data_IF_141907919518
#
_entry.id   IF_141907919518
#
_cell.length_a   1.000
_cell.length_b   1.000
_cell.length_c   1.000
_cell.angle_alpha   90.00
_cell.angle_beta   90.00
_cell.angle_gamma   90.00
#
_symmetry.space_group_name_H-M   'P 1'
#
loop_
_entity.id
_entity.type
_entity.pdbx_description
1 polymer ?
#
# COMPACT_ATOMS: atom_id res chain seq x y z
N UNK A 1 -12.23 28.34 -10.27
CA UNK A 1 -11.05 28.01 -11.10
C UNK A 1 -9.88 28.50 -10.09
N UNK A 2 -9.88 29.24 -9.17
CA UNK A 2 -8.68 29.75 -8.26
C UNK A 2 -8.34 28.60 -7.40
N UNK A 3 -9.17 27.04 -7.49
CA UNK A 3 -8.61 26.32 -6.32
C UNK A 3 -7.97 25.27 -7.42
N UNK A 4 -7.98 24.81 -8.26
CA UNK A 4 -7.36 23.72 -8.81
C UNK A 4 -6.34 23.85 -9.48
N UNK A 5 -5.56 25.36 -9.48
CA UNK A 5 -4.21 26.13 -9.45
C UNK A 5 -3.18 25.77 -8.18
N UNK A 6 -4.14 25.35 -7.47
CA UNK A 6 -3.68 25.86 -5.74
C UNK A 6 -2.60 24.27 -5.30
N UNK A 7 -4.14 23.17 -5.95
CA UNK A 7 -3.63 21.96 -5.50
C UNK A 7 -2.75 21.05 -6.49
N UNK A 8 -2.29 21.71 -7.72
CA UNK A 8 -1.44 21.28 -8.43
C UNK A 8 -0.11 21.68 -8.29
N UNK A 9 -0.08 22.87 -7.62
CA UNK A 9 1.62 23.40 -7.20
C UNK A 9 1.73 23.25 -5.95
N UNK A 10 1.09 22.08 -5.19
CA UNK A 10 1.10 21.66 -3.67
C UNK A 10 1.64 20.18 -4.05
N UNK A 11 1.55 20.08 -5.04
CA UNK A 11 1.86 18.31 -5.85
C UNK A 11 3.36 18.71 -6.05
N UNK A 12 3.62 19.66 -6.84
CA UNK A 12 5.34 19.99 -7.47
C UNK A 12 6.18 19.90 -6.23
N UNK A 13 5.75 20.94 -5.21
CA UNK A 13 6.69 21.40 -4.21
C UNK A 13 6.80 19.88 -3.44
N UNK A 14 5.86 19.27 -3.14
CA UNK A 14 6.26 17.64 -3.04
C UNK A 14 6.84 17.02 -3.37
N UNK A 15 6.76 16.97 -4.83
CA UNK A 15 7.77 16.25 -5.41
C UNK A 15 8.64 16.89 -5.69
N UNK A 16 9.29 17.83 -5.52
CA UNK A 16 10.74 18.79 -5.66
C UNK A 16 11.28 18.27 -4.18
N UNK A 17 10.51 18.35 -3.04
CA UNK A 17 11.04 18.51 -1.47
C UNK A 17 11.47 16.46 -1.45
N UNK A 18 10.98 16.04 -2.19
CA UNK A 18 11.33 14.21 -2.26
C UNK A 18 12.55 13.95 -2.74
N UNK A 19 12.11 14.72 -4.43
CA UNK A 19 13.97 14.70 -4.76
C UNK A 19 14.88 15.58 -3.94
N UNK A 20 14.80 16.62 -3.35
CA UNK A 20 15.73 17.22 -2.32
C UNK A 20 16.45 16.08 -1.50
N UNK A 21 15.49 15.68 -0.56
CA UNK A 21 15.41 15.23 0.66
C UNK A 21 16.50 13.75 0.37
N UNK A 22 15.57 12.55 -1.00
CA UNK A 22 16.78 11.81 -1.76
C UNK A 22 17.95 12.13 -2.02
N UNK A 23 18.15 13.52 -2.82
CA UNK A 23 19.91 13.60 -3.34
C UNK A 23 20.51 14.13 -2.35
N UNK A 24 19.84 14.96 -1.03
CA UNK A 24 21.08 15.21 0.28
C UNK A 24 21.21 13.56 1.27
N UNK A 25 20.67 12.46 1.35
CA UNK A 25 20.47 11.40 1.62
C UNK A 25 21.73 10.60 0.37
N UNK A 26 21.81 10.81 -0.91
CA UNK A 26 23.07 10.21 -1.15
C UNK A 26 23.87 10.94 -1.36
N UNK A 27 23.80 12.08 -1.21
CA UNK A 27 25.65 12.99 -0.75
C UNK A 27 26.30 12.50 0.26
N UNK A 28 25.21 12.28 1.77
CA UNK A 28 25.73 11.81 2.89
C UNK A 28 26.31 10.64 2.95
N UNK A 29 25.66 9.94 1.94
CA UNK A 29 26.25 8.15 1.76
C UNK A 29 27.45 8.51 0.84
N UNK A 30 27.50 9.54 -0.13
CA UNK A 30 28.95 9.27 -1.04
C UNK A 30 29.98 10.16 -0.07
N UNK A 31 29.80 10.94 0.93
CA UNK A 31 30.70 11.53 1.75
C UNK A 31 31.44 10.17 2.76
N UNK A 32 29.98 9.41 3.76
CA UNK A 32 30.46 7.88 4.07
C UNK A 32 31.02 7.04 3.37
N UNK A 33 31.51 7.31 2.28
CA UNK A 33 31.80 5.97 0.91
C UNK A 33 33.27 6.40 0.92
N UNK A 34 33.24 7.85 0.86
CA UNK A 34 34.71 8.60 0.15
C UNK A 34 35.85 8.27 1.91
N UNK A 35 35.28 7.90 3.06
CA UNK A 35 36.26 8.22 3.83
C UNK A 35 36.60 6.59 4.43
N UNK A 36 35.69 5.98 3.75
CA UNK A 36 36.19 4.35 3.57
C UNK A 36 37.19 3.44 2.06
N UNK A 37 37.29 4.83 0.71
CA UNK A 37 37.70 4.70 0.12
C UNK A 37 39.40 4.57 0.42
N UNK A 38 39.61 5.21 1.42
CA UNK A 38 41.17 5.37 1.79
C UNK A 38 42.49 4.21 1.89
N UNK A 39 41.24 2.70 2.23
CA UNK A 39 42.17 1.65 2.11
C UNK A 39 41.97 0.78 0.63
N UNK A 40 42.16 0.52 -0.13
CA UNK A 40 42.00 -0.88 -0.98
C UNK A 40 41.44 -0.98 -2.01
N UNK A 41 40.99 -0.08 -2.88
CA UNK A 41 39.95 0.08 -4.00
C UNK A 41 39.56 -0.99 -4.63
N UNK A 42 40.61 -2.68 -4.33
CA UNK A 42 40.19 -4.14 -5.51
C UNK A 42 38.99 -4.51 -4.25
N UNK A 43 39.20 -4.41 -3.40
CA UNK A 43 38.23 -4.89 -2.01
C UNK A 43 37.24 -4.34 -2.02
N UNK A 44 36.80 -2.72 -2.22
CA UNK A 44 36.70 -2.44 -1.17
C UNK A 44 34.86 -1.84 -2.80
N UNK A 45 35.69 -2.31 -3.83
CA UNK A 45 34.22 -2.07 -4.73
C UNK A 45 33.65 -3.52 -5.16
N UNK A 46 34.43 -4.58 -4.60
CA UNK A 46 33.96 -6.50 -4.55
C UNK A 46 32.64 -6.00 -3.38
N UNK A 47 33.11 -5.46 -2.28
CA UNK A 47 32.41 -5.27 -0.95
C UNK A 47 30.99 -4.56 -1.21
N UNK A 48 31.32 -3.45 -1.98
CA UNK A 48 30.57 -2.59 -2.98
C UNK A 48 29.37 -3.08 -3.43
N UNK A 49 29.81 -3.96 -4.38
CA UNK A 49 28.57 -4.23 -5.46
C UNK A 49 27.53 -5.63 -4.45
N UNK A 50 28.88 -6.68 -3.44
CA UNK A 50 27.93 -7.55 -2.77
C UNK A 50 26.88 -6.63 -1.60
N UNK A 51 27.23 -5.59 -0.99
CA UNK A 51 25.95 -5.00 -0.67
C UNK A 51 25.23 -4.36 -1.21
N UNK A 52 25.35 -3.65 -2.45
CA UNK A 52 24.30 -3.26 -3.09
C UNK A 52 23.40 -4.59 -3.58
N UNK A 53 23.82 -5.68 -3.72
CA UNK A 53 23.33 -7.02 -4.26
C UNK A 53 22.24 -7.59 -2.52
N UNK A 54 22.50 -7.26 -1.59
CA UNK A 54 22.82 -7.84 -0.40
C UNK A 54 21.53 -6.73 0.03
N UNK A 55 21.45 -5.52 -0.05
CA UNK A 55 20.54 -4.22 0.02
C UNK A 55 19.06 -4.90 -0.75
N UNK A 56 19.11 -4.71 -2.39
CA UNK A 56 18.53 -5.44 -3.27
C UNK A 56 17.75 -6.22 -2.61
N UNK A 57 18.32 -7.03 -2.20
CA UNK A 57 17.93 -8.68 -1.90
C UNK A 57 17.13 -8.27 -0.69
N UNK A 58 17.20 -7.29 0.13
CA UNK A 58 16.52 -7.21 1.67
C UNK A 58 15.47 -6.13 1.29
N UNK A 59 15.90 -5.74 0.46
CA UNK A 59 14.29 -4.71 -0.05
C UNK A 59 13.23 -5.41 -0.73
N UNK A 60 13.90 -6.58 -1.97
CA UNK A 60 12.55 -7.65 -2.33
C UNK A 60 12.51 -8.31 -1.22
N UNK A 61 12.62 -9.17 -0.31
CA UNK A 61 12.09 -9.57 0.49
C UNK A 61 10.91 -8.70 1.85
N UNK A 62 11.43 -7.64 2.01
CA UNK A 62 10.37 -6.69 2.74
C UNK A 62 9.70 -6.38 2.21
N UNK A 63 9.55 -6.20 0.94
CA UNK A 63 8.45 -5.93 -0.23
C UNK A 63 7.32 -7.27 0.24
N UNK A 64 7.93 -8.07 -0.37
CA UNK A 64 7.18 -9.28 -0.40
C UNK A 64 6.80 -9.42 0.77
N UNK A 65 7.11 -9.36 2.11
CA UNK A 65 6.48 -8.98 3.26
C UNK A 65 5.32 -8.52 3.07
N UNK A 66 5.51 -7.29 3.16
CA UNK A 66 4.75 -5.95 3.13
C UNK A 66 3.16 -6.85 1.96
N UNK A 67 3.25 -7.31 0.94
CA UNK A 67 2.19 -7.60 -0.30
C UNK A 67 1.37 -9.01 0.47
N UNK A 68 2.24 -9.54 1.30
CA UNK A 68 1.55 -11.22 1.92
C UNK A 68 0.77 -10.30 3.29
N UNK A 69 0.94 -9.37 3.95
CA UNK A 69 0.57 -8.62 5.10
C UNK A 69 -1.21 -7.88 4.53
N UNK A 70 -0.69 -6.98 3.09
CA UNK A 70 -1.56 -6.79 2.47
C UNK A 70 -3.07 -7.66 1.61
N UNK A 71 -2.48 -9.37 1.50
CA UNK A 71 -3.38 -9.71 0.94
C UNK A 71 -3.89 -10.77 2.24
N UNK A 72 -3.55 -10.12 3.97
CA UNK A 72 -3.95 -10.87 5.02
C UNK A 72 -3.38 -12.00 5.43
N UNK A 73 -2.16 -12.64 4.71
CA UNK A 73 -1.14 -13.73 5.07
C UNK A 73 0.49 -13.33 5.61
N UNK A 74 0.20 -14.76 6.20
CA UNK A 74 1.91 -14.30 7.29
C UNK A 74 2.86 -14.34 6.58
N UNK A 75 3.87 -13.50 6.72
CA UNK A 75 4.93 -13.02 6.40
C UNK A 75 6.09 -14.22 6.42
N UNK A 76 5.91 -14.85 7.51
CA UNK A 76 6.49 -16.05 7.83
C UNK A 76 6.32 -17.66 6.95
N UNK A 77 5.04 -17.89 6.95
CA UNK A 77 4.66 -19.14 6.43
C UNK A 77 3.50 -18.94 5.67
N UNK A 78 2.93 -17.68 5.30
CA UNK A 78 2.36 -17.71 4.04
C UNK A 78 0.70 -17.95 3.92
N UNK A 79 0.02 -18.72 5.50
CA UNK A 79 -0.96 -19.02 5.63
C UNK A 79 -1.96 -17.68 6.34
N UNK A 80 -3.26 -17.47 6.06
CA UNK A 80 -4.49 -16.71 6.30
C UNK A 80 -3.37 -16.07 8.09
N UNK A 81 -3.81 -14.66 7.94
CA UNK A 81 -3.65 -14.14 9.52
C UNK A 81 -5.16 -13.43 9.84
N UNK A 82 -5.22 -13.43 11.14
CA UNK A 82 -6.45 -13.13 11.87
C UNK A 82 -6.18 -12.00 11.57
N UNK A 83 -7.19 -10.95 11.83
CA UNK A 83 -6.95 -9.40 12.41
C UNK A 83 -7.77 -8.88 13.26
N UNK A 84 -7.24 -8.22 13.93
CA UNK A 84 -7.66 -7.55 15.39
C UNK A 84 -7.60 -6.17 14.62
N UNK A 85 -8.59 -5.36 15.62
CA UNK A 85 -8.54 -4.30 15.63
C UNK A 85 -6.88 -3.18 15.48
N UNK A 86 -6.28 -3.89 16.46
CA UNK A 86 -4.70 -2.97 16.83
C UNK A 86 -3.35 -4.39 16.22
N UNK A 87 -4.45 -5.62 16.09
CA UNK A 87 -3.04 -6.51 16.04
C UNK A 87 -3.44 -7.30 14.57
N UNK A 88 -2.06 -8.00 14.12
CA UNK A 88 -2.40 -9.18 13.26
C UNK A 88 -1.86 -10.30 14.16
N UNK A 89 -2.78 -11.65 14.02
CA UNK A 89 -2.02 -13.04 14.44
C UNK A 89 -2.38 -14.27 13.55
N UNK A 90 -1.12 -15.00 13.52
CA UNK A 90 -0.89 -16.08 12.49
C UNK A 90 -1.51 -17.22 13.44
N UNK A 91 -2.74 -17.92 13.56
CA UNK A 91 -2.66 -18.79 14.48
C UNK A 91 -1.95 -19.97 13.98
N UNK A 92 -1.36 -20.15 13.31
CA UNK A 92 -0.56 -21.25 12.90
C UNK A 92 0.83 -21.29 12.83
N UNK A 93 1.40 -20.13 12.97
CA UNK A 93 3.10 -19.99 13.67
C UNK A 93 3.27 -19.44 14.96
N UNK A 94 1.97 -18.24 15.16
CA UNK A 94 2.03 -17.29 15.98
C UNK A 94 2.96 -15.86 15.81
N UNK A 95 2.85 -15.60 14.52
CA UNK A 95 3.78 -14.88 14.01
C UNK A 95 2.54 -13.50 14.43
N UNK A 96 2.89 -12.16 15.11
CA UNK A 96 1.92 -11.27 15.44
C UNK A 96 2.83 -10.43 15.11
N UNK A 97 2.17 -9.03 14.71
CA UNK A 97 2.18 -7.93 14.70
C UNK A 97 1.62 -6.84 15.45
N UNK A 98 1.79 -6.08 16.26
CA UNK A 98 0.57 -4.96 17.04
C UNK A 98 1.24 -3.43 16.78
N UNK A 99 0.09 -2.81 16.66
CA UNK A 99 0.41 -1.15 17.13
C UNK A 99 0.18 -1.12 18.28
N UNK A 100 0.66 0.11 18.76
CA UNK A 100 1.01 0.45 20.30
C UNK A 100 0.01 1.57 20.32
N UNK A 101 -0.40 1.94 21.67
CA UNK A 101 -1.17 3.26 21.65
C UNK A 101 -0.33 3.97 21.22
N UNK A 102 -1.16 5.48 20.99
CA UNK A 102 -0.42 6.48 20.52
C UNK A 102 -0.32 7.75 20.94
N UNK A 103 -1.76 7.83 21.63
CA UNK A 103 -2.15 9.31 22.44
C UNK A 103 -2.19 9.41 23.85
N UNK A 104 -3.38 8.52 24.10
CA UNK A 104 -3.11 8.47 25.64
C UNK A 104 -3.34 7.09 26.02
N UNK A 105 -3.34 5.78 25.46
CA UNK A 105 -3.39 4.90 25.72
C UNK A 105 -1.86 3.98 26.05
N UNK A 106 -1.48 3.86 27.47
CA UNK A 106 -0.41 3.77 27.94
C UNK A 106 -0.16 1.81 27.98
N UNK A 107 0.78 1.73 27.64
CA UNK A 107 1.55 0.23 28.07
C UNK A 107 2.24 -0.21 29.38
N UNK A 108 1.69 -1.11 29.97
CA UNK A 108 2.68 -1.20 31.47
C UNK A 108 3.12 -2.78 31.20
N UNK A 109 4.03 -2.61 31.68
CA UNK A 109 5.18 -4.05 31.54
C UNK A 109 5.40 -4.40 33.30
N UNK A 110 4.68 -5.50 33.38
CA UNK A 110 4.75 -6.40 34.42
C UNK A 110 5.93 -7.18 34.66
N UNK A 111 6.93 -6.48 35.58
CA UNK A 111 8.00 -7.55 35.99
C UNK A 111 7.42 -8.91 37.12
N UNK A 112 8.03 -9.91 36.75
CA UNK A 112 8.29 -10.55 38.07
C UNK A 112 8.08 -10.62 39.45
N UNK A 113 9.25 -9.77 39.58
CA UNK A 113 8.72 -9.20 41.11
C UNK A 113 7.53 -8.15 41.53
N UNK A 114 6.79 -8.04 40.49
CA UNK A 114 5.68 -7.31 41.54
C UNK A 114 5.95 -5.66 40.74
N UNK A 115 7.24 -5.19 40.25
CA UNK A 115 7.39 -3.70 39.76
C UNK A 115 6.75 -3.46 38.13
N UNK A 116 6.11 -2.22 38.30
CA UNK A 116 5.57 -2.16 36.69
C UNK A 116 6.20 -0.85 36.00
N UNK A 117 6.21 -1.23 34.86
CA UNK A 117 6.84 -0.02 34.28
C UNK A 117 5.84 0.61 33.11
N UNK A 118 5.50 1.66 33.43
CA UNK A 118 4.77 2.91 32.10
C UNK A 118 5.97 3.01 31.13
N UNK A 119 4.86 2.92 29.90
CA UNK A 119 5.94 3.26 28.86
C UNK A 119 4.82 3.56 27.73
N UNK A 120 5.44 4.50 26.68
CA UNK A 120 4.56 4.76 25.47
C UNK A 120 4.59 3.33 24.73
N UNK A 121 5.53 3.21 24.13
CA UNK A 121 5.82 1.59 23.83
C UNK A 121 6.50 0.95 23.97
N UNK A 122 6.81 -0.18 23.79
CA UNK A 122 7.77 -1.50 23.55
C UNK A 122 7.89 -2.07 22.57
N UNK A 123 9.30 -2.66 22.23
CA UNK A 123 10.22 -3.21 21.48
C UNK A 123 10.47 -4.13 21.26
N UNK A 124 10.50 -5.29 21.00
CA UNK A 124 11.03 -6.52 21.20
C UNK A 124 12.39 -6.43 20.16
N UNK A 125 13.68 -7.01 20.72
CA UNK A 125 14.42 -7.10 20.23
C UNK A 125 15.36 -8.31 19.93
N UNK A 126 15.57 -9.20 19.18
CA UNK A 126 15.91 -10.67 18.63
C UNK A 126 16.90 -10.85 19.82
N UNK A 127 17.80 -10.04 20.40
CA UNK A 127 18.47 -11.08 21.39
C UNK A 127 17.51 -11.07 23.15
N UNK A 128 16.05 -11.29 22.49
CA UNK A 128 15.25 -11.50 24.00
C UNK A 128 15.19 -10.45 25.01
N UNK A 129 15.29 -9.24 24.88
CA UNK A 129 15.25 -7.72 25.40
C UNK A 129 14.12 -7.19 25.22
N UNK A 130 13.06 -6.51 25.87
CA UNK A 130 12.19 -5.27 25.72
C UNK A 130 12.75 -4.33 26.15
N UNK A 131 12.52 -3.44 25.22
CA UNK A 131 13.06 -1.92 25.19
C UNK A 131 11.72 -0.95 25.82
N UNK A 132 11.64 -0.57 26.81
CA UNK A 132 10.94 0.56 27.27
C UNK A 132 10.59 1.78 26.61
N UNK A 133 10.25 2.66 25.67
CA UNK A 133 10.01 3.93 25.09
C UNK A 133 9.19 4.95 25.50
N UNK A 134 10.01 5.90 26.13
CA UNK A 134 8.76 7.06 26.75
C UNK A 134 9.20 8.37 26.56
N UNK A 135 8.53 9.36 25.53
CA UNK A 135 9.08 10.28 25.46
C UNK A 135 9.72 10.52 24.15
N UNK A 136 9.82 9.36 23.22
CA UNK A 136 10.86 8.74 21.84
C UNK A 136 12.48 8.55 22.69
N UNK A 137 12.33 8.21 23.76
CA UNK A 137 13.70 7.93 24.58
C UNK A 137 13.30 6.38 25.07
N UNK A 138 14.29 5.87 25.04
CA UNK A 138 14.63 4.28 25.49
C UNK A 138 14.81 4.34 26.78
N UNK A 139 13.58 4.63 27.86
CA UNK A 139 13.85 5.06 29.40
C UNK A 139 14.90 3.62 29.85
N UNK A 140 14.42 1.98 29.65
CA UNK A 140 14.57 0.65 30.30
C UNK A 140 14.69 -0.33 29.03
N UNK A 141 15.70 -1.37 29.23
CA UNK A 141 15.94 -2.52 28.59
C UNK A 141 15.80 -3.75 29.66
N UNK A 142 14.68 -4.64 29.25
CA UNK A 142 14.58 -5.61 30.41
C UNK A 142 14.28 -6.86 29.64
N UNK A 143 15.45 -7.61 30.32
CA UNK A 143 15.43 -9.02 29.52
C UNK A 143 14.08 -9.75 29.75
N UNK A 144 13.71 -10.32 28.57
CA UNK A 144 12.23 -10.86 28.57
C UNK A 144 12.13 -11.80 29.49
N UNK A 145 12.92 -12.83 30.09
CA UNK A 145 13.05 -13.77 30.91
C UNK A 145 12.37 -13.06 32.70
N UNK A 146 11.99 -11.61 32.62
CA UNK A 146 11.99 -10.89 33.68
C UNK A 146 10.31 -10.53 33.72
N UNK A 147 9.70 -10.34 32.58
CA UNK A 147 8.47 -10.10 32.65
C UNK A 147 7.18 -10.72 32.87
N UNK A 148 6.53 -10.50 32.83
CA UNK A 148 5.18 -11.56 33.64
C UNK A 148 4.25 -11.63 32.05
N UNK A 149 3.90 -10.06 32.05
CA UNK A 149 2.83 -9.76 30.95
C UNK A 149 3.26 -8.50 30.72
N UNK A 150 2.60 -8.35 29.32
CA UNK A 150 2.34 -6.64 28.91
C UNK A 150 1.09 -6.07 28.91
N UNK A 151 0.46 -5.44 29.88
CA UNK A 151 -0.76 -4.58 29.39
C UNK A 151 -0.84 -3.54 28.61
N UNK A 152 -2.00 -3.69 27.85
CA UNK A 152 -2.51 -2.77 26.54
C UNK A 152 -3.27 -1.57 27.09
N UNK A 153 -3.06 -0.84 28.07
CA UNK A 153 -4.17 0.12 27.87
C UNK A 153 -4.82 1.35 26.87
N UNK A 154 -6.08 0.60 26.59
CA UNK A 154 -6.34 1.00 25.29
C UNK A 154 -7.32 1.93 25.93
N UNK A 155 -7.69 3.48 24.79
CA UNK A 155 -8.32 4.54 25.55
C UNK A 155 -9.75 3.83 24.93
N UNK A 156 -10.96 4.25 25.39
CA UNK A 156 -11.95 4.12 24.34
C UNK A 156 -12.36 5.38 23.37
N UNK A 157 -11.37 6.08 23.18
CA UNK A 157 -11.61 7.03 22.56
C UNK A 157 -10.48 6.11 21.00
N UNK A 158 -9.43 5.81 21.46
CA UNK A 158 -8.74 5.01 20.60
C UNK A 158 -9.88 3.93 19.39
N UNK A 159 -10.05 3.46 20.61
CA UNK A 159 -11.02 2.01 20.26
C UNK A 159 -12.20 2.49 18.96
N UNK A 160 -12.58 3.74 19.67
CA UNK A 160 -13.94 3.75 18.91
C UNK A 160 -13.71 4.76 17.50
N UNK A 161 -12.13 5.53 17.70
CA UNK A 161 -11.53 5.97 16.28
C UNK A 161 -11.03 4.77 15.15
N UNK A 162 -10.44 3.91 16.02
CA UNK A 162 -9.80 2.61 14.97
C UNK A 162 -10.75 1.83 14.29
N UNK A 163 -12.09 1.60 14.91
CA UNK A 163 -13.08 1.20 14.86
C UNK A 163 -14.01 1.86 13.04
N UNK A 164 -13.93 2.89 13.50
CA UNK A 164 -14.50 3.94 12.54
C UNK A 164 -13.62 4.07 11.16
N UNK A 165 -12.22 4.37 11.52
CA UNK A 165 -11.36 4.00 10.45
C UNK A 165 -11.51 2.38 9.77
N UNK A 166 -11.26 1.24 10.50
CA UNK A 166 -11.54 0.17 9.91
C UNK A 166 -13.47 0.21 8.97
N UNK A 167 -14.58 0.36 9.71
CA UNK A 167 -15.49 0.39 8.84
C UNK A 167 -15.66 1.23 7.56
N UNK A 168 -14.73 2.48 7.59
CA UNK A 168 -14.28 3.14 6.58
C UNK A 168 -13.69 2.72 5.45
N UNK A 169 -12.36 1.34 5.64
CA UNK A 169 -11.73 1.00 5.11
C UNK A 169 -12.41 -0.38 4.39
N UNK A 170 -13.79 -1.13 4.98
CA UNK A 170 -14.20 -2.10 4.93
C UNK A 170 -15.67 -1.89 3.71
N UNK A 171 -16.09 -0.21 4.11
CA UNK A 171 -17.46 0.06 3.06
C UNK A 171 -16.82 0.81 1.64
N UNK A 172 -17.50 0.87 0.61
CA UNK A 172 -17.09 1.36 -0.49
C UNK A 172 -18.21 2.42 -1.00
N UNK A 173 -18.57 2.94 -1.50
CA UNK A 173 -19.35 4.04 -1.79
C UNK A 173 -19.64 3.21 -3.56
N UNK A 174 -21.24 3.54 -3.91
CA UNK A 174 -21.50 2.82 -4.81
C UNK A 174 -21.20 4.09 -5.76
N UNK A 175 -21.25 4.08 -6.93
CA UNK A 175 -20.75 4.90 -8.49
C UNK A 175 -22.09 5.24 -8.69
N UNK A 176 -22.98 4.74 -8.66
CA UNK A 176 -24.12 5.06 -9.53
C UNK A 176 -25.70 5.47 -8.56
N UNK A 177 -25.43 4.95 -6.92
CA UNK A 177 -26.49 5.90 -6.53
C UNK A 177 -25.93 6.01 -4.76
N UNK A 178 -24.74 6.23 -4.65
CA UNK A 178 -24.01 6.63 -3.97
C UNK A 178 -23.73 6.54 -2.31
N UNK A 179 -24.98 5.33 -2.12
CA UNK A 179 -25.43 4.61 -1.37
C UNK A 179 -23.61 3.59 -0.84
N UNK A 180 -23.16 3.67 0.65
CA UNK A 180 -22.50 3.17 0.95
C UNK A 180 -22.45 1.51 1.22
N UNK A 181 -21.81 0.66 1.01
CA UNK A 181 -21.99 -0.90 1.37
C UNK A 181 -20.78 -1.30 1.28
N UNK A 182 -21.14 -2.70 1.93
CA UNK A 182 -19.24 -3.71 2.38
C UNK A 182 -19.09 -3.92 0.75
N UNK A 183 -17.61 -3.26 1.05
CA UNK A 183 -16.55 -3.37 -0.02
C UNK A 183 -16.47 -5.18 -0.60
N UNK A 184 -16.61 -5.63 -0.17
CA UNK A 184 -16.46 -7.34 -0.17
C UNK A 184 -17.85 -7.74 -1.55
N UNK A 185 -18.91 -6.95 -1.29
CA UNK A 185 -20.48 -7.22 -1.88
C UNK A 185 -20.49 -6.21 -3.06
N UNK A 186 -19.66 -5.42 -2.96
CA UNK A 186 -19.78 -4.55 -4.20
C UNK A 186 -19.06 -5.30 -5.39
N UNK A 187 -19.71 -5.23 -6.56
CA UNK A 187 -19.58 -5.57 -7.54
C UNK A 187 -18.32 -4.39 -8.75
N UNK A 188 -17.91 -4.64 -9.33
CA UNK A 188 -16.63 -4.37 -10.30
C UNK A 188 -17.01 -4.27 -11.72
N UNK A 189 -16.98 -3.14 -12.20
CA UNK A 189 -16.85 -3.23 -13.59
C UNK A 189 -15.63 -2.36 -14.27
N UNK A 190 -15.05 -2.94 -15.17
CA UNK A 190 -14.43 -1.64 -15.71
C UNK A 190 -14.91 -1.35 -16.99
N UNK A 191 -14.87 0.16 -17.47
CA UNK A 191 -15.30 1.21 -18.22
C UNK A 191 -14.82 1.76 -19.22
N UNK A 192 -14.29 1.63 -20.42
CA UNK A 192 -13.57 2.38 -21.33
C UNK A 192 -14.57 3.61 -21.70
N UNK A 193 -14.32 4.99 -21.74
CA UNK A 193 -14.52 5.52 -21.71
C UNK A 193 -13.60 6.14 -23.02
N UNK A 194 -13.29 6.65 -24.10
CA UNK A 194 -13.09 7.39 -24.83
C UNK A 194 -11.66 6.54 -25.63
N UNK A 195 -10.70 7.00 -24.19
CA UNK A 195 -8.87 6.51 -24.50
C UNK A 195 -8.82 6.05 -22.45
N UNK A 196 -9.34 5.98 -22.09
CA UNK A 196 -9.70 5.98 -20.40
C UNK A 196 -10.17 4.56 -20.40
N UNK A 197 -9.88 4.06 -19.30
CA UNK A 197 -10.09 2.79 -18.45
C UNK A 197 -10.55 2.91 -17.29
N UNK A 198 -11.27 3.22 -16.28
CA UNK A 198 -11.84 3.40 -15.34
C UNK A 198 -12.56 2.21 -14.73
N UNK A 199 -12.69 1.92 -13.18
CA UNK A 199 -12.72 0.91 -12.36
C UNK A 199 -14.06 1.90 -11.29
N UNK A 200 -15.09 1.18 -11.69
CA UNK A 200 -16.39 1.63 -10.87
C UNK A 200 -16.92 0.17 -10.07
N UNK A 201 -17.70 0.33 -9.28
CA UNK A 201 -17.84 -0.46 -8.15
C UNK A 201 -19.12 0.03 -7.54
N UNK A 202 -20.35 -1.06 -7.43
CA UNK A 202 -21.67 -0.96 -7.55
C UNK A 202 -21.95 -1.76 -6.59
N UNK A 203 -23.20 -1.21 -5.75
CA UNK A 203 -24.19 -1.65 -4.34
C UNK A 203 -24.82 -2.98 -4.83
N UNK A 204 -25.23 -3.20 -6.09
CA UNK A 204 -26.47 -4.16 -6.60
C UNK A 204 -26.29 -4.23 -7.96
N UNK A 205 -26.41 -5.63 -8.65
CA UNK A 205 -26.48 -5.75 -10.13
C UNK A 205 -27.44 -4.79 -10.73
N UNK A 206 -28.61 -4.15 -10.07
CA UNK A 206 -29.51 -3.11 -10.48
C UNK A 206 -28.86 -2.03 -10.99
N UNK A 207 -28.08 -1.52 -9.57
CA UNK A 207 -26.88 -0.20 -10.15
C UNK A 207 -26.39 -0.53 -11.23
N UNK A 208 -25.49 -1.48 -11.45
CA UNK A 208 -24.30 -2.16 -12.33
C UNK A 208 -25.19 -1.92 -14.02
N UNK A 209 -26.36 -2.41 -13.94
CA UNK A 209 -27.00 -2.82 -15.16
C UNK A 209 -27.25 -1.19 -15.59
N UNK A 210 -28.00 -0.82 -14.62
CA UNK A 210 -28.47 1.03 -14.66
C UNK A 210 -27.38 1.51 -15.48
N UNK A 211 -26.44 1.61 -15.06
CA UNK A 211 -25.06 2.53 -15.16
C UNK A 211 -24.92 1.91 -16.90
N UNK A 212 -24.29 0.72 -17.28
CA UNK A 212 -24.52 0.23 -18.32
C UNK A 212 -25.34 0.25 -19.65
N UNK A 213 -26.10 0.33 -18.98
CA UNK A 213 -27.69 0.80 -20.01
C UNK A 213 -27.79 3.00 -20.16
N UNK A 214 -27.17 3.48 -19.34
CA UNK A 214 -27.34 4.69 -19.70
C UNK A 214 -25.74 5.18 -19.99
N UNK A 215 -25.02 4.71 -19.97
CA UNK A 215 -23.88 5.15 -20.71
C UNK A 215 -22.92 4.56 -21.88
N UNK A 216 -22.67 4.94 -22.62
CA UNK A 216 -22.29 4.61 -24.12
C UNK A 216 -20.69 3.72 -23.68
N UNK A 217 -20.34 2.69 -23.19
CA UNK A 217 -19.50 2.30 -22.64
C UNK A 217 -19.04 1.15 -23.06
N UNK A 218 -17.91 0.76 -23.48
CA UNK A 218 -16.29 -0.46 -23.84
C UNK A 218 -16.39 -1.07 -22.38
N UNK A 219 -17.02 -1.98 -22.38
CA UNK A 219 -17.03 -3.05 -21.11
C UNK A 219 -15.67 -3.92 -20.83
N UNK A 220 -14.93 -4.31 -21.86
CA UNK A 220 -13.59 -4.71 -21.92
C UNK A 220 -12.30 -4.26 -21.84
N UNK A 221 -11.23 -5.20 -21.01
CA UNK A 221 -10.03 -4.32 -20.60
C UNK A 221 -9.13 -3.92 -21.52
N UNK A 222 -9.20 -4.95 -22.65
CA UNK A 222 -8.64 -5.16 -24.09
C UNK A 222 -9.73 -4.45 -25.33
N UNK A 223 -10.25 -3.64 -24.81
CA UNK A 223 -11.76 -3.29 -25.85
C UNK A 223 -10.72 -2.17 -26.89
N UNK A 224 -9.24 -1.56 -26.40
CA UNK A 224 -8.93 -0.90 -27.98
C UNK A 224 -7.89 -1.81 -28.38
N UNK A 225 -7.78 -2.69 -28.33
CA UNK A 225 -6.92 -4.09 -28.82
C UNK A 225 -7.49 -4.82 -29.79
N UNK A 226 -9.05 -5.10 -30.09
CA UNK A 226 -9.90 -5.59 -30.89
C UNK A 226 -10.98 -4.82 -31.79
N UNK A 227 -11.31 -5.08 -32.53
CA UNK A 227 -12.39 -4.05 -33.84
C UNK A 227 -13.45 -4.90 -32.67
N UNK A 228 -14.42 -3.98 -32.45
CA UNK A 228 -15.47 -3.83 -32.13
C UNK A 228 -16.23 -4.75 -32.50
N UNK A 229 -16.80 -4.81 -33.56
CA UNK A 229 -17.56 -6.04 -34.43
C UNK A 229 -17.27 -6.91 -34.14
N UNK A 230 -15.90 -7.57 -34.17
CA UNK A 230 -15.63 -8.81 -33.62
C UNK A 230 -15.05 -9.08 -32.12
N UNK A 231 -15.60 -8.01 -30.96
CA UNK A 231 -15.71 -8.04 -29.72
C UNK A 231 -16.94 -8.76 -29.10
N UNK A 232 -16.94 -10.09 -28.46
CA UNK A 232 -18.45 -10.45 -27.78
C UNK A 232 -18.42 -10.04 -26.16
N UNK A 233 -17.17 -9.42 -25.98
CA UNK A 233 -17.18 -9.37 -24.89
C UNK A 233 -17.92 -7.77 -24.27
N UNK A 234 -18.19 -6.74 -25.36
CA UNK A 234 -19.12 -5.47 -24.82
C UNK A 234 -20.64 -5.94 -25.12
N UNK A 235 -21.55 -5.11 -24.62
CA UNK A 235 -22.36 -5.12 -24.14
C UNK A 235 -23.02 -4.34 -25.75
N UNK A 236 -22.18 -3.40 -25.95
CA UNK A 236 -22.73 -2.24 -27.34
C UNK A 236 -21.63 -2.56 -28.39
N UNK A 237 -21.89 -2.89 -29.29
CA UNK A 237 -20.68 -2.97 -30.76
C UNK A 237 -21.08 -1.69 -31.12
N UNK A 238 -20.13 -0.81 -32.03
CA UNK A 238 -19.72 0.46 -32.29
C UNK A 238 -19.32 -0.32 -33.65
N UNK A 239 -20.33 -0.06 -34.88
CA UNK A 239 -19.71 -0.15 -36.28
C UNK A 239 -18.90 1.39 -36.51
N UNK A 240 -17.67 1.12 -37.06
CA UNK A 240 -16.83 2.40 -37.81
C UNK A 240 -17.39 2.35 -39.15
N UNK A 241 -18.19 3.42 -38.97
CA UNK A 241 -18.83 4.44 -39.62
C UNK A 241 -17.66 5.15 -40.53
N UNK A 242 -16.70 5.67 -39.88
CA UNK A 242 -15.46 6.48 -40.51
C UNK A 242 -14.21 4.98 -41.38
N UNK A 243 -14.87 4.91 -41.50
CA UNK A 243 -13.75 3.96 -42.76
C UNK A 243 -13.57 5.05 -43.98
N UNK A 244 -13.18 6.36 -43.84
CA UNK A 244 -12.85 6.88 -44.85
C UNK A 244 -11.10 5.82 -44.91
N UNK A 245 -11.13 5.72 -46.04
CA UNK A 245 -10.03 4.57 -46.77
C UNK A 245 -9.14 5.61 -46.31
N UNK A 246 -8.01 5.27 -45.66
CA UNK A 246 -6.72 5.56 -45.81
C UNK A 246 -6.27 4.62 -46.36
N UNK A 247 -5.96 5.06 -48.03
CA UNK A 247 -5.99 4.23 -49.09
C UNK A 247 -4.46 4.39 -48.91
N UNK A 248 -3.64 3.59 -49.04
CA UNK A 248 -2.10 3.70 -48.82
C UNK A 248 -1.38 4.10 -49.63
N UNK A 249 -0.32 4.95 -50.10
CA UNK A 249 0.23 5.72 -50.95
C UNK A 249 0.91 4.80 -51.94
N UNK A 250 0.53 3.60 -51.70
CA UNK A 250 0.86 2.36 -53.19
C UNK A 250 -0.09 2.60 -54.17
N UNK A 251 -1.48 2.85 -53.35
CA UNK A 251 -2.19 2.75 -54.69
C UNK A 251 -3.09 3.83 -55.36
N UNK A 252 -2.36 4.96 -55.16
CA UNK A 252 -2.17 6.16 -55.72
C UNK A 252 -1.12 6.15 -56.95
N UNK A 253 -0.01 5.52 -56.70
CA UNK A 253 1.16 5.40 -57.67
C UNK A 253 0.50 4.96 -58.96
N UNK A 254 -0.74 4.19 -59.12
CA UNK A 254 -1.00 3.15 -60.14
C UNK A 254 -2.03 3.74 -60.95
N UNK A 255 -2.36 5.01 -60.62
CA UNK A 255 -3.31 6.20 -61.65
C UNK A 255 -3.08 7.21 -62.22
N UNK A 256 -1.62 7.20 -62.23
CA UNK A 256 -0.89 7.90 -63.12
C UNK A 256 0.36 7.35 -64.10
#
# INVERSE_FOLDING_TARGET
>A
MLRLHKDKKNEKEREQKKEAVVKEQQEEAEEELSVLSKKGKGAVKKIITDVDATVKEAAKESLKQLRLLEEGRCPECGRKTKQFLFTSICPYCGWSSFISPQQKGRMTVHLKDGTTLQCDSTFDTQKGNILCIRDDVVRMKVPSTNISYIEFGWTEEEVAERRKQKEMEETAICDWCGKTAHRAEMLVTFCAFGTYQERYLFCSPKCMLSFQNQYPMRIHRDCYHRRCQECDECIKKYYDTSSKKILSVEEVAKET
#
